data_IF_024574342403
#
_entry.id   IF_024574342403
#
_cell.length_a   1.000
_cell.length_b   1.000
_cell.length_c   1.000
_cell.angle_alpha   90.00
_cell.angle_beta   90.00
_cell.angle_gamma   90.00
#
_symmetry.space_group_name_H-M   'P 1'
#
loop_
_entity.id
_entity.type
_entity.pdbx_description
1 polymer ?
#
# COMPACT_ATOMS: atom_id res chain seq x y z
N UNK A 1 -6.86 32.53 -4.22
CA UNK A 1 -8.21 32.06 -5.56
C UNK A 1 -7.87 31.01 -6.56
N UNK A 2 -6.45 31.08 -6.85
CA UNK A 2 -5.69 29.90 -7.07
C UNK A 2 -6.26 28.51 -6.92
N UNK A 3 -5.76 28.37 -5.86
CA UNK A 3 -6.06 27.07 -4.63
C UNK A 3 -7.50 26.19 -4.95
N UNK A 4 -8.53 27.16 -4.65
CA UNK A 4 -9.91 26.85 -4.58
C UNK A 4 -10.43 25.92 -6.11
N UNK A 5 -9.63 26.80 -7.21
CA UNK A 5 -10.04 26.74 -8.25
C UNK A 5 -9.59 25.21 -8.23
N UNK A 6 -8.32 24.66 -8.35
CA UNK A 6 -7.54 23.59 -8.43
C UNK A 6 -8.42 22.00 -8.00
N UNK A 7 -9.06 22.86 -6.56
CA UNK A 7 -9.33 21.91 -5.86
C UNK A 7 -10.95 21.40 -6.42
N UNK A 8 -11.57 22.74 -6.89
CA UNK A 8 -12.93 22.23 -7.68
C UNK A 8 -12.52 21.18 -9.07
N UNK A 9 -11.53 21.08 -9.86
CA UNK A 9 -11.10 20.75 -10.66
C UNK A 9 -10.91 19.55 -10.47
N UNK A 10 -10.19 19.32 -9.54
CA UNK A 10 -9.91 17.54 -8.45
C UNK A 10 -11.02 17.16 -8.76
N UNK A 11 -12.04 17.48 -8.09
CA UNK A 11 -13.42 17.20 -7.22
C UNK A 11 -14.43 16.91 -8.69
N UNK A 12 -14.12 17.89 -9.68
CA UNK A 12 -14.92 17.35 -10.67
C UNK A 12 -14.33 16.25 -11.47
N UNK A 13 -13.05 15.95 -11.84
CA UNK A 13 -12.62 15.07 -12.47
C UNK A 13 -12.57 13.58 -11.97
N UNK A 14 -12.18 13.48 -9.97
CA UNK A 14 -12.32 12.19 -9.58
C UNK A 14 -14.30 11.67 -9.85
N UNK A 15 -15.20 12.97 -9.50
CA UNK A 15 -16.81 12.53 -9.76
C UNK A 15 -17.27 12.17 -10.94
N UNK A 16 -16.57 12.42 -12.17
CA UNK A 16 -16.64 11.90 -13.62
C UNK A 16 -16.30 10.55 -13.97
N UNK A 17 -14.95 10.34 -13.30
CA UNK A 17 -14.14 9.26 -13.54
C UNK A 17 -14.23 7.98 -12.38
N UNK A 18 -14.80 8.23 -11.52
CA UNK A 18 -14.71 7.65 -10.09
C UNK A 18 -14.59 5.78 -10.41
N UNK A 19 -15.75 5.73 -11.86
CA UNK A 19 -15.58 4.34 -12.07
C UNK A 19 -14.64 3.87 -12.45
N UNK A 20 -13.50 4.55 -13.44
CA UNK A 20 -12.24 4.20 -13.81
C UNK A 20 -10.95 3.76 -13.41
N UNK A 21 -11.16 5.07 -11.95
CA UNK A 21 -10.39 4.69 -10.80
C UNK A 21 -10.96 3.41 -10.14
N UNK A 22 -11.95 3.47 -9.58
CA UNK A 22 -12.38 2.04 -9.24
C UNK A 22 -11.97 0.83 -10.22
N UNK A 23 -11.96 0.66 -11.20
CA UNK A 23 -11.73 -0.48 -11.95
C UNK A 23 -9.97 -0.78 -11.77
N UNK A 24 -9.82 0.62 -11.95
CA UNK A 24 -8.20 0.33 -11.86
C UNK A 24 -7.55 -0.23 -10.69
N UNK A 25 -7.86 0.56 -9.32
CA UNK A 25 -7.41 -0.45 -8.03
C UNK A 25 -8.09 -1.36 -8.12
N UNK A 26 -8.93 -2.35 -8.45
CA UNK A 26 -9.61 -3.40 -8.49
C UNK A 26 -8.85 -3.98 -9.38
N UNK A 27 -8.04 -3.83 -10.11
CA UNK A 27 -7.68 -4.81 -11.25
C UNK A 27 -6.45 -5.06 -10.53
N UNK A 28 -5.78 -4.06 -9.28
CA UNK A 28 -4.59 -4.66 -8.96
C UNK A 28 -4.84 -5.49 -7.33
N UNK A 29 -6.02 -5.30 -6.82
CA UNK A 29 -6.27 -5.94 -5.34
C UNK A 29 -7.14 -6.97 -5.44
N UNK A 30 -8.13 -6.90 -6.60
CA UNK A 30 -8.72 -8.17 -7.21
C UNK A 30 -9.76 -8.16 -5.49
N UNK A 31 -10.13 -7.11 -4.68
CA UNK A 31 -11.27 -7.21 -3.37
C UNK A 31 -12.05 -5.64 -3.83
N UNK A 32 -12.83 -6.02 -3.47
CA UNK A 32 -13.94 -4.47 -4.10
C UNK A 32 -14.08 -3.65 -2.63
N UNK A 33 -13.41 -4.05 -1.12
CA UNK A 33 -13.32 -3.49 -0.27
C UNK A 33 -12.00 -2.61 -0.29
N UNK A 34 -10.89 -3.56 -0.61
CA UNK A 34 -9.39 -3.11 -0.66
C UNK A 34 -9.44 -1.74 -1.73
N UNK A 35 -10.37 -2.22 -3.13
CA UNK A 35 -10.32 -1.46 -4.33
C UNK A 35 -10.96 0.29 -3.44
N UNK A 36 -12.12 0.18 -2.96
CA UNK A 36 -12.80 1.16 -2.21
C UNK A 36 -12.22 2.08 -1.41
N UNK A 37 -11.40 1.55 -0.57
CA UNK A 37 -10.06 2.03 0.78
C UNK A 37 -9.09 2.52 0.18
N UNK A 38 -8.31 1.69 -1.14
CA UNK A 38 -7.43 2.76 -2.23
C UNK A 38 -7.84 4.13 -2.55
N UNK A 39 -9.29 3.80 -3.13
CA UNK A 39 -9.82 4.78 -3.94
C UNK A 39 -9.77 6.26 -3.28
N UNK A 40 -10.12 5.98 -1.61
CA UNK A 40 -10.64 7.24 -0.56
C UNK A 40 -9.35 7.60 -0.32
N UNK A 41 -8.33 6.98 0.02
CA UNK A 41 -7.06 6.96 0.49
C UNK A 41 -6.31 8.00 -0.75
N UNK A 42 -6.47 7.80 -2.09
CA UNK A 42 -5.46 8.34 -3.05
C UNK A 42 -6.64 9.87 -2.99
N UNK A 43 -8.18 9.47 -2.91
CA UNK A 43 -8.18 10.90 -2.89
C UNK A 43 -8.59 11.72 -1.94
N UNK A 44 -8.21 11.15 -0.56
CA UNK A 44 -7.35 11.99 0.19
C UNK A 44 -6.09 12.57 0.19
N UNK A 45 -5.50 11.99 -0.25
CA UNK A 45 -3.64 12.48 -0.30
C UNK A 45 -3.83 13.54 -1.50
N UNK A 46 -4.58 13.35 -2.42
CA UNK A 46 -4.38 14.41 -4.04
C UNK A 46 -5.56 15.15 -3.46
N UNK A 47 -6.10 15.68 -2.57
CA UNK A 47 -7.13 16.46 -1.79
C UNK A 47 -5.62 17.49 -0.91
N UNK A 48 -4.99 16.89 -0.09
CA UNK A 48 -4.05 17.18 0.59
C UNK A 48 -3.02 17.72 -0.73
N UNK A 49 -2.73 17.50 -1.27
CA UNK A 49 -1.17 17.68 -2.58
C UNK A 49 -1.36 18.46 -3.54
N UNK A 50 -3.11 19.16 -3.74
CA UNK A 50 -3.32 19.12 -5.05
C UNK A 50 -2.78 21.10 -4.88
N UNK A 51 -2.48 21.35 -4.13
CA UNK A 51 -1.73 22.65 -3.80
C UNK A 51 -0.42 22.93 -4.61
N UNK A 52 0.23 21.42 -5.08
CA UNK A 52 1.32 21.68 -5.70
C UNK A 52 1.12 21.38 -7.21
N UNK A 53 -0.42 21.39 -7.80
CA UNK A 53 -0.58 21.25 -9.11
C UNK A 53 -0.64 22.49 -9.87
N UNK A 54 0.55 22.93 -10.49
CA UNK A 54 0.59 24.54 -11.34
C UNK A 54 -0.05 24.05 -12.79
N UNK A 55 -0.19 22.82 -13.19
CA UNK A 55 -1.66 22.91 -14.14
C UNK A 55 -2.32 22.27 -14.52
N UNK A 56 -3.75 22.93 -14.37
CA UNK A 56 -5.27 22.12 -13.90
C UNK A 56 -5.50 20.64 -15.28
N UNK A 57 -4.43 21.12 -16.42
CA UNK A 57 -4.91 19.79 -17.69
C UNK A 57 -4.10 18.71 -17.16
N UNK A 58 -3.18 18.88 -16.43
CA UNK A 58 -2.26 17.61 -15.82
C UNK A 58 -3.11 16.77 -14.69
N UNK A 59 -3.85 17.16 -13.93
CA UNK A 59 -4.55 17.15 -12.97
C UNK A 59 -5.00 15.22 -12.84
N UNK A 60 -5.99 14.88 -13.95
CA UNK A 60 -5.87 14.16 -14.25
C UNK A 60 -5.11 12.74 -14.29
N UNK A 61 -3.65 12.74 -14.96
CA UNK A 61 -2.67 11.91 -14.96
C UNK A 61 -1.76 12.01 -13.74
N UNK A 62 -2.05 13.44 -13.19
CA UNK A 62 -1.22 13.40 -11.44
C UNK A 62 -2.24 12.70 -10.63
N UNK A 63 -3.94 12.39 -10.64
CA UNK A 63 -4.49 11.61 -9.94
C UNK A 63 -4.12 10.05 -10.18
N UNK A 64 -4.14 9.70 -11.02
CA UNK A 64 -3.82 8.20 -11.84
C UNK A 64 -2.49 8.18 -10.94
N UNK A 65 -1.56 8.60 -10.86
CA UNK A 65 -0.05 8.51 -10.62
C UNK A 65 -0.59 7.80 -8.65
N UNK A 66 -1.06 8.96 -8.40
CA UNK A 66 -1.36 8.75 -6.61
C UNK A 66 -1.74 7.60 -6.26
N UNK A 67 -3.11 7.00 -7.34
CA UNK A 67 -3.77 6.11 -6.90
C UNK A 67 -2.91 4.61 -7.43
N UNK A 68 -2.08 4.71 -8.33
CA UNK A 68 -1.01 3.66 -8.60
C UNK A 68 -0.23 3.56 -7.65
N UNK A 69 0.57 4.17 -7.07
CA UNK A 69 0.98 4.14 -5.58
C UNK A 69 0.63 4.05 -4.98
N UNK A 70 -0.64 4.56 -4.33
CA UNK A 70 -1.19 3.89 -3.06
C UNK A 70 -1.54 2.21 -3.33
N UNK A 71 -2.23 1.77 -4.59
CA UNK A 71 -2.54 0.36 -4.42
C UNK A 71 -1.09 -0.51 -4.12
N UNK A 72 -0.01 0.10 -5.20
CA UNK A 72 1.44 -0.95 -4.96
C UNK A 72 1.67 -0.62 -3.21
N UNK A 73 1.88 0.54 -2.70
CA UNK A 73 2.29 0.45 -1.09
C UNK A 73 0.82 -0.20 -0.77
N UNK A 74 0.09 -0.27 -0.79
CA UNK A 74 -1.28 -1.09 -0.52
C UNK A 74 -0.53 -2.67 -0.25
N UNK A 75 -0.53 -3.11 -1.65
CA UNK A 75 0.23 -4.41 -2.15
C UNK A 75 1.53 -4.65 -1.21
N UNK A 76 2.30 -4.17 -1.15
CA UNK A 76 3.51 -4.16 -0.35
C UNK A 76 3.48 -4.21 0.80
N UNK A 77 2.39 -3.69 1.57
CA UNK A 77 1.99 -3.79 3.57
C UNK A 77 1.57 -5.09 3.12
N UNK A 78 0.80 -5.32 2.52
CA UNK A 78 0.02 -6.85 2.55
C UNK A 78 1.03 -8.27 2.23
N UNK A 79 1.63 -7.67 1.77
CA UNK A 79 2.84 -8.65 1.50
C UNK A 79 4.03 -8.78 2.72
N UNK A 80 3.96 -7.33 3.28
CA UNK A 80 4.67 -7.92 5.14
C UNK A 80 3.95 -8.84 5.93
N UNK A 81 2.74 -8.47 5.70
CA UNK A 81 1.49 -8.98 6.69
C UNK A 81 1.18 -10.40 6.06
N UNK A 82 1.69 -11.18 6.32
CA UNK A 82 1.78 -12.65 6.43
C UNK A 82 0.86 -13.08 7.30
N UNK A 83 -0.24 -13.22 6.62
CA UNK A 83 -1.76 -13.95 7.98
C UNK A 83 -0.72 -15.55 8.07
N UNK A 84 -0.96 -15.79 9.41
CA UNK A 84 -0.01 -17.35 9.77
C UNK A 84 -1.34 -17.51 10.81
N UNK A 85 -1.43 -19.06 10.38
CA UNK A 85 -2.35 -19.90 11.61
C UNK A 85 -1.94 -19.26 12.85
N UNK A 86 -2.81 -19.85 13.94
CA UNK A 86 -2.30 -20.19 15.37
C UNK A 86 -1.64 -21.13 15.43
N UNK A 87 -1.62 -21.95 14.81
CA UNK A 87 -0.67 -23.49 14.77
C UNK A 87 0.63 -23.10 14.38
N UNK A 88 1.37 -22.49 13.03
CA UNK A 88 2.19 -21.74 12.39
C UNK A 88 2.76 -20.67 13.15
N UNK A 89 2.42 -20.21 13.78
CA UNK A 89 2.60 -19.16 14.90
C UNK A 89 3.65 -19.74 15.98
N UNK A 90 2.57 -20.78 16.87
CA UNK A 90 3.28 -21.75 17.74
C UNK A 90 4.40 -22.92 17.38
N UNK A 91 4.43 -22.90 16.54
CA UNK A 91 5.42 -23.98 15.83
C UNK A 91 6.57 -23.07 15.53
N UNK A 92 6.37 -21.71 14.77
CA UNK A 92 7.73 -20.84 14.66
C UNK A 92 8.28 -20.14 15.97
N UNK A 93 6.95 -19.93 17.12
CA UNK A 93 7.67 -19.47 18.66
C UNK A 93 8.56 -20.29 18.88
N UNK A 94 8.29 -21.77 19.11
CA UNK A 94 9.22 -22.59 19.65
C UNK A 94 10.87 -22.49 18.68
N UNK A 95 11.30 -21.59 19.91
CA UNK A 95 12.74 -21.61 19.53
C UNK A 95 13.92 -23.08 19.37
N UNK A 96 14.47 -23.01 18.14
CA UNK A 96 14.88 -24.40 18.28
C UNK A 96 16.09 -23.57 18.82
N UNK A 97 16.00 -25.43 19.97
CA UNK A 97 17.46 -25.64 20.83
C UNK A 97 18.60 -25.30 19.60
N UNK A 98 20.00 -24.37 19.94
CA UNK A 98 20.92 -24.68 18.95
C UNK A 98 21.81 -25.38 19.84
N UNK A 99 21.95 -26.56 18.96
CA UNK A 99 22.56 -28.09 19.26
C UNK A 99 23.86 -27.56 18.87
N UNK A 100 24.75 -27.07 20.37
CA UNK A 100 26.02 -27.14 20.23
C UNK A 100 26.92 -28.25 19.68
N UNK A 101 27.53 -28.46 18.94
CA UNK A 101 28.18 -29.61 18.54
C UNK A 101 28.80 -29.54 19.69
N UNK A 102 29.93 -30.48 20.37
CA UNK A 102 30.70 -30.79 21.22
C UNK A 102 32.12 -30.99 21.01
N UNK A 103 32.28 -30.12 19.94
CA UNK A 103 33.84 -29.54 19.18
C UNK A 103 34.69 -28.88 20.22
N UNK A 104 34.23 -27.96 21.15
CA UNK A 104 35.31 -27.58 21.91
C UNK A 104 35.62 -28.40 23.45
N UNK A 105 35.21 -29.64 23.48
CA UNK A 105 35.42 -30.23 24.57
C UNK A 105 36.47 -31.43 24.65
N UNK A 106 36.19 -32.11 22.98
CA UNK A 106 37.60 -32.50 22.33
C UNK A 106 38.35 -31.74 22.20
N UNK A 107 38.90 -30.75 22.22
CA UNK A 107 39.95 -29.82 21.63
C UNK A 107 40.48 -29.46 22.82
N UNK A 108 40.05 -29.55 24.32
CA UNK A 108 40.51 -29.28 25.82
C UNK A 108 40.82 -30.50 26.34
N UNK A 109 40.49 -31.60 25.57
CA UNK A 109 41.15 -32.66 26.18
C UNK A 109 42.59 -33.57 25.25
N UNK A 110 42.99 -33.05 24.50
CA UNK A 110 44.03 -32.68 24.31
C UNK A 110 45.46 -31.93 24.03
#
# INVERSE_FOLDING_TARGET
MKKQAARASLVACITDRKEDFYRLAYSYVKNQEDALDIVQESIKKALDSVDSVRNPDTIKSWFYKILVRTAIDFLRKRKKLKVMDDQTIEFLSKGKEDIYRDTDLHEALD
#
